data_IF_616129432941
#
_entry.id   IF_616129432941
#
_cell.length_a   1.000
_cell.length_b   1.000
_cell.length_c   1.000
_cell.angle_alpha   90.00
_cell.angle_beta   90.00
_cell.angle_gamma   90.00
#
_symmetry.space_group_name_H-M   'P 1'
#
loop_
_entity.id
_entity.type
_entity.pdbx_description
1 polymer ?
#
# COMPACT_ATOMS: atom_id res chain seq x y z
N UNK A 1 4.14 -5.43 34.90
CA UNK A 1 4.25 -4.28 36.48
C UNK A 1 4.96 -4.71 37.46
N UNK A 2 5.41 -3.75 38.16
CA UNK A 2 6.23 -3.89 39.27
C UNK A 2 5.84 -4.23 40.45
N UNK A 3 6.39 -5.37 41.41
CA UNK A 3 5.94 -5.58 42.85
C UNK A 3 6.39 -4.60 44.19
N UNK A 4 6.14 -3.33 43.21
CA UNK A 4 5.93 -2.04 44.05
C UNK A 4 4.57 -1.41 44.00
N UNK A 5 3.65 -1.39 44.72
CA UNK A 5 2.54 0.07 44.49
C UNK A 5 2.98 0.69 43.60
N UNK A 6 2.18 1.61 42.88
CA UNK A 6 2.50 2.88 42.66
C UNK A 6 2.58 3.60 43.06
N UNK A 7 3.42 4.41 43.03
CA UNK A 7 3.66 6.21 43.57
C UNK A 7 3.19 6.46 45.05
N UNK A 8 2.17 7.70 44.89
CA UNK A 8 1.76 8.40 46.13
C UNK A 8 0.41 7.53 46.37
N UNK A 9 -0.45 7.82 47.45
CA UNK A 9 -1.62 6.66 48.18
C UNK A 9 -2.51 7.55 47.04
N UNK A 10 -2.90 8.40 46.51
CA UNK A 10 -3.67 9.08 45.13
C UNK A 10 -3.71 8.17 44.36
N UNK A 11 -2.54 7.60 43.94
CA UNK A 11 -2.24 6.57 42.33
C UNK A 11 -2.54 5.54 42.88
N UNK A 12 -2.30 4.65 44.46
CA UNK A 12 -2.83 3.83 44.95
C UNK A 12 -4.14 3.73 44.67
N UNK A 13 -5.17 4.32 45.27
CA UNK A 13 -6.41 4.41 45.14
C UNK A 13 -6.69 4.34 43.92
N UNK A 14 -6.50 5.77 42.71
CA UNK A 14 -7.00 5.40 41.75
C UNK A 14 -6.59 3.93 41.19
N UNK A 15 -5.85 2.98 41.17
CA UNK A 15 -5.15 1.74 40.36
C UNK A 15 -6.63 1.00 41.47
N UNK A 16 -6.76 0.79 43.08
CA UNK A 16 -7.80 0.19 43.59
C UNK A 16 -9.01 0.11 43.07
N UNK A 17 -9.50 1.24 42.53
CA UNK A 17 -10.90 1.78 41.82
C UNK A 17 -10.93 0.95 40.72
N UNK A 18 -10.14 1.48 39.74
CA UNK A 18 -9.83 0.55 38.45
C UNK A 18 -9.83 -0.80 38.58
N UNK A 19 -9.75 -1.57 39.34
CA UNK A 19 -9.76 -2.73 39.84
C UNK A 19 -10.53 -3.57 40.65
N UNK A 20 -11.61 -2.51 40.72
CA UNK A 20 -13.02 -2.55 41.51
C UNK A 20 -13.33 -3.44 42.68
N UNK A 21 -11.59 -2.34 43.66
CA UNK A 21 -11.55 -3.01 44.94
C UNK A 21 -12.38 -1.94 45.97
N UNK A 22 -13.18 -2.40 46.52
CA UNK A 22 -14.27 -1.10 47.70
C UNK A 22 -12.73 -0.98 48.76
N UNK A 23 -13.47 0.43 48.71
CA UNK A 23 -12.55 0.43 49.89
C UNK A 23 -12.65 0.86 51.29
N UNK A 24 -12.21 0.81 51.83
CA UNK A 24 -12.80 0.66 54.15
C UNK A 24 -12.64 1.67 54.10
N UNK A 25 -12.36 3.24 53.81
CA UNK A 25 -12.86 4.30 54.52
C UNK A 25 -12.23 5.68 52.98
N UNK A 26 -12.97 6.61 53.06
CA UNK A 26 -12.59 7.83 52.08
C UNK A 26 -11.19 8.48 53.44
N UNK A 27 -10.65 7.94 54.29
CA UNK A 27 -9.80 8.39 54.98
C UNK A 27 -8.27 7.42 54.86
N UNK A 28 -8.55 6.14 54.16
CA UNK A 28 -7.77 5.63 54.16
C UNK A 28 -6.44 5.84 53.92
N UNK A 29 -5.25 5.10 55.26
CA UNK A 29 -4.32 5.68 54.92
C UNK A 29 -3.30 4.89 53.93
N UNK A 30 -1.50 5.67 53.57
CA UNK A 30 -1.15 4.92 52.50
C UNK A 30 -0.71 3.55 52.69
N UNK A 31 -0.64 3.24 53.95
CA UNK A 31 -0.16 1.77 54.13
C UNK A 31 -1.23 0.71 54.19
N UNK A 32 -2.78 0.95 54.80
CA UNK A 32 -3.81 0.16 54.03
C UNK A 32 -3.86 0.02 52.72
N UNK A 33 -4.01 1.31 52.34
CA UNK A 33 -3.85 1.41 50.64
C UNK A 33 -3.05 0.45 49.70
N UNK A 34 -1.85 0.18 50.33
CA UNK A 34 -0.46 -0.38 49.91
C UNK A 34 -1.35 -2.32 50.09
N UNK A 35 -1.11 -2.94 51.74
CA UNK A 35 -1.78 -3.97 51.74
C UNK A 35 -2.88 -4.30 51.01
N UNK A 36 -4.10 -3.42 50.61
CA UNK A 36 -5.20 -3.86 49.89
C UNK A 36 -4.79 -4.37 48.21
N UNK A 37 -3.81 -3.31 48.15
CA UNK A 37 -3.36 -3.17 46.31
C UNK A 37 -2.75 -4.48 46.27
N UNK A 38 -1.65 -4.96 47.32
CA UNK A 38 -0.77 -6.27 47.82
C UNK A 38 -1.68 -7.30 47.21
N UNK A 39 -3.42 -7.42 47.84
CA UNK A 39 -4.21 -8.20 48.34
C UNK A 39 -4.66 -8.52 46.87
N UNK A 40 -5.11 -7.70 46.12
CA UNK A 40 -6.03 -7.83 44.96
C UNK A 40 -4.72 -7.85 43.50
N UNK A 41 -3.67 -7.27 43.43
CA UNK A 41 -2.88 -7.35 42.51
C UNK A 41 -3.11 -8.37 41.62
N UNK A 42 -3.26 -8.74 40.34
CA UNK A 42 -2.95 -9.60 39.63
C UNK A 42 -1.60 -10.45 39.37
N UNK A 43 -1.59 -12.05 39.83
CA UNK A 43 -0.33 -12.61 39.76
C UNK A 43 0.29 -12.79 38.32
N UNK A 44 1.35 -13.15 38.38
CA UNK A 44 2.11 -12.96 37.06
C UNK A 44 1.52 -14.27 36.31
N UNK A 45 1.54 -15.03 34.96
CA UNK A 45 1.09 -16.12 34.22
C UNK A 45 2.76 -16.53 35.07
N UNK A 46 2.71 -18.11 35.24
CA UNK A 46 3.82 -18.66 36.10
C UNK A 46 4.25 -19.39 34.09
N UNK A 47 5.60 -19.16 34.08
CA UNK A 47 6.39 -19.53 33.36
C UNK A 47 7.37 -20.84 34.13
N UNK A 48 7.32 -22.02 34.67
CA UNK A 48 8.17 -23.25 34.30
C UNK A 48 7.19 -24.57 34.84
N UNK A 49 7.13 -25.44 33.62
CA UNK A 49 7.55 -26.87 33.58
C UNK A 49 8.78 -27.09 33.07
N UNK A 50 9.57 -27.75 33.85
CA UNK A 50 10.53 -28.52 33.15
C UNK A 50 10.33 -29.77 33.51
N UNK A 51 10.79 -30.72 32.48
CA UNK A 51 10.94 -32.62 32.70
C UNK A 51 12.44 -33.10 32.10
N UNK A 52 13.65 -33.12 33.06
CA UNK A 52 14.47 -34.07 33.07
C UNK A 52 15.53 -33.99 31.85
N UNK A 53 16.45 -33.42 32.42
CA UNK A 53 18.15 -33.89 31.75
C UNK A 53 18.62 -34.72 30.68
N UNK A 54 20.19 -34.64 30.30
CA UNK A 54 21.10 -34.27 30.78
C UNK A 54 22.06 -33.57 29.72
N UNK A 55 22.92 -32.64 30.58
CA UNK A 55 23.99 -31.68 30.59
C UNK A 55 24.84 -31.65 29.32
N UNK A 56 25.29 -30.49 29.10
CA UNK A 56 26.71 -29.87 28.46
C UNK A 56 26.41 -28.44 28.65
N UNK A 57 28.10 -27.63 28.96
CA UNK A 57 28.84 -26.67 29.11
C UNK A 57 27.73 -25.11 28.55
N UNK A 58 27.88 -24.01 29.35
CA UNK A 58 28.83 -22.62 28.74
C UNK A 58 28.59 -21.97 27.49
N UNK A 59 27.83 -20.79 27.60
CA UNK A 59 28.31 -19.91 26.92
C UNK A 59 27.15 -18.76 26.34
N UNK A 60 27.30 -17.50 26.89
CA UNK A 60 26.43 -16.14 26.60
C UNK A 60 26.29 -16.02 25.11
N UNK A 61 24.66 -15.90 24.46
CA UNK A 61 24.35 -15.28 23.20
C UNK A 61 23.14 -15.66 23.13
N UNK A 62 21.70 -15.10 23.62
CA UNK A 62 20.36 -14.97 23.21
C UNK A 62 19.78 -13.39 23.16
N UNK A 63 20.08 -12.71 22.92
CA UNK A 63 19.08 -11.59 22.55
C UNK A 63 19.09 -10.99 20.95
N UNK A 64 18.75 -11.37 20.14
CA UNK A 64 18.56 -11.56 18.99
C UNK A 64 17.20 -12.16 17.92
N UNK A 65 16.80 -13.02 18.82
CA UNK A 65 15.97 -13.90 17.67
C UNK A 65 14.24 -13.95 17.90
N UNK A 66 13.99 -12.74 18.76
CA UNK A 66 12.18 -12.60 18.91
C UNK A 66 11.56 -11.49 18.25
N UNK A 67 12.45 -10.69 17.31
CA UNK A 67 12.16 -9.59 16.03
C UNK A 67 11.62 -10.19 14.84
N UNK A 68 12.44 -11.38 14.75
CA UNK A 68 11.72 -11.35 13.09
C UNK A 68 10.77 -12.53 12.80
N UNK A 69 10.55 -13.28 13.97
CA UNK A 69 9.05 -14.47 14.66
C UNK A 69 7.88 -13.74 14.54
N UNK A 70 8.04 -12.43 15.51
CA UNK A 70 7.27 -11.25 15.53
C UNK A 70 6.65 -10.66 14.08
N UNK A 71 7.21 -10.52 12.85
CA UNK A 71 6.99 -9.88 11.39
C UNK A 71 6.64 -10.92 11.11
N UNK A 72 6.96 -12.34 11.32
CA UNK A 72 6.00 -13.07 10.08
C UNK A 72 4.69 -13.72 10.82
N UNK A 73 4.14 -13.43 12.36
CA UNK A 73 2.96 -13.41 13.08
C UNK A 73 2.32 -12.64 12.91
N UNK A 74 2.68 -11.03 12.95
CA UNK A 74 1.98 -9.91 12.74
C UNK A 74 1.56 -9.81 11.00
N UNK A 75 2.28 -10.30 9.93
CA UNK A 75 1.58 -10.37 8.89
C UNK A 75 1.02 -11.55 8.35
N UNK A 76 0.97 -12.97 9.02
CA UNK A 76 -0.18 -13.96 9.19
C UNK A 76 -1.20 -13.33 10.20
N UNK A 77 -1.23 -12.80 11.08
CA UNK A 77 -2.18 -12.06 12.03
C UNK A 77 -3.13 -11.28 10.97
N UNK A 78 -2.60 -10.10 10.61
CA UNK A 78 -2.98 -8.91 9.17
C UNK A 78 -3.68 -9.82 8.59
N UNK A 79 -2.92 -10.61 7.59
CA UNK A 79 -3.59 -11.61 7.05
C UNK A 79 -4.80 -12.64 7.49
N UNK A 80 -4.84 -13.07 8.84
CA UNK A 80 -5.86 -13.73 9.35
C UNK A 80 -7.01 -12.67 9.82
N UNK A 81 -6.88 -11.87 10.18
CA UNK A 81 -7.78 -10.46 10.16
C UNK A 81 -8.50 -10.19 8.70
N UNK A 82 -7.38 -9.97 7.55
CA UNK A 82 -8.22 -9.96 6.71
C UNK A 82 -8.99 -11.40 6.22
N UNK A 83 -8.74 -12.41 6.65
CA UNK A 83 -9.43 -13.75 5.84
C UNK A 83 -10.97 -13.74 6.65
N UNK A 84 -10.93 -13.18 7.97
CA UNK A 84 -12.00 -13.03 9.09
C UNK A 84 -13.25 -11.84 8.21
N UNK A 85 -12.84 -11.32 7.75
CA UNK A 85 -13.38 -10.21 7.12
C UNK A 85 -13.92 -9.86 5.47
N UNK A 86 -13.35 -11.31 5.00
CA UNK A 86 -13.66 -11.94 3.78
C UNK A 86 -15.02 -12.39 3.80
N UNK A 87 -15.63 -13.01 4.61
CA UNK A 87 -16.74 -13.74 4.72
C UNK A 87 -18.32 -12.45 5.04
N UNK A 88 -18.59 -12.57 3.86
CA UNK A 88 -20.26 -11.99 3.79
C UNK A 88 -21.70 -13.45 3.89
N UNK A 89 -21.96 -13.36 4.71
CA UNK A 89 -23.55 -14.28 4.99
C UNK A 89 -23.41 -15.64 3.76
N UNK A 90 -23.43 -16.93 5.28
CA UNK A 90 -23.56 -18.45 4.11
C UNK A 90 -22.53 -19.03 4.87
N UNK A 91 -22.16 -19.08 6.58
CA UNK A 91 -22.02 -20.73 6.23
C UNK A 91 -20.62 -21.61 5.93
N UNK A 92 -19.98 -21.03 4.87
CA UNK A 92 -18.73 -21.87 4.52
C UNK A 92 -17.11 -21.16 4.75
N UNK A 93 -16.50 -22.18 5.30
CA UNK A 93 -15.28 -22.03 6.19
C UNK A 93 -14.22 -21.53 4.69
N UNK A 94 -13.59 -20.58 4.99
CA UNK A 94 -12.02 -19.91 3.84
C UNK A 94 -11.45 -21.38 4.22
N UNK A 95 -10.87 -22.35 3.27
CA UNK A 95 -10.53 -23.34 2.54
C UNK A 95 -9.09 -22.29 2.06
N UNK A 96 -7.94 -22.10 2.11
CA UNK A 96 -6.68 -21.35 1.41
C UNK A 96 -6.51 -22.05 0.22
N UNK A 97 -7.21 -22.16 -0.94
CA UNK A 97 -6.60 -22.01 -2.17
C UNK A 97 -7.22 -21.68 -3.34
N UNK A 98 -6.23 -20.86 -4.19
CA UNK A 98 -6.30 -20.67 -5.46
C UNK A 98 -7.86 -21.06 -6.17
N UNK A 99 -8.55 -19.88 -6.69
CA UNK A 99 -9.19 -19.59 -7.84
C UNK A 99 -9.20 -18.45 -7.62
N UNK A 100 -8.26 -18.12 -9.30
CA UNK A 100 -9.24 -17.01 -10.08
C UNK A 100 -10.50 -16.78 -10.02
N UNK A 101 -10.54 -15.02 -9.34
CA UNK A 101 -12.53 -15.21 -9.11
C UNK A 101 -12.74 -14.75 -10.49
N UNK A 102 -13.90 -15.89 -10.94
CA UNK A 102 -14.47 -15.97 -11.44
C UNK A 102 -15.18 -14.73 -12.15
N UNK A 103 -14.95 -13.98 -12.90
CA UNK A 103 -16.22 -13.33 -13.80
C UNK A 103 -15.34 -11.87 -15.18
N UNK A 104 -14.20 -11.69 -15.10
CA UNK A 104 -13.21 -11.03 -15.89
C UNK A 104 -11.88 -11.83 -16.27
N UNK A 105 -11.80 -11.34 -17.06
CA UNK A 105 -10.17 -12.02 -18.06
C UNK A 105 -9.78 -11.62 -18.84
N UNK A 106 -8.80 -11.99 -20.20
CA UNK A 106 -8.58 -10.79 -20.81
C UNK A 106 -9.29 -11.05 -21.86
N UNK A 107 -10.05 -12.23 -22.40
CA UNK A 107 -11.04 -11.92 -23.37
C UNK A 107 -12.56 -11.01 -23.40
N UNK A 108 -12.57 -10.71 -21.79
CA UNK A 108 -13.50 -10.07 -21.22
C UNK A 108 -13.57 -8.57 -21.74
N UNK A 109 -11.88 -7.87 -22.30
CA UNK A 109 -11.26 -7.03 -22.85
C UNK A 109 -11.60 -6.76 -24.28
N UNK A 110 -12.31 -5.51 -24.39
CA UNK A 110 -12.30 -4.70 -25.74
C UNK A 110 -10.78 -4.55 -26.97
N UNK A 111 -11.63 -4.68 -27.86
CA UNK A 111 -10.05 -3.96 -28.76
C UNK A 111 -9.82 -2.75 -28.20
N UNK A 112 -8.53 -1.95 -28.15
CA UNK A 112 -7.98 -1.59 -27.26
C UNK A 112 -7.09 -0.46 -28.82
N UNK A 113 -7.21 -0.80 -29.72
CA UNK A 113 -6.06 -0.48 -30.96
C UNK A 113 -6.64 1.61 -31.54
N UNK A 114 -7.60 2.09 -30.91
CA UNK A 114 -7.80 3.06 -30.69
C UNK A 114 -7.14 4.15 -29.56
N UNK A 115 -6.75 3.17 -28.35
CA UNK A 115 -6.75 3.97 -26.68
C UNK A 115 -5.54 3.72 -26.77
N UNK A 116 -4.69 5.00 -25.87
CA UNK A 116 -3.36 5.52 -25.19
C UNK A 116 -3.40 4.99 -24.10
N UNK A 117 -2.74 4.51 -23.37
CA UNK A 117 -2.13 4.08 -22.10
C UNK A 117 -1.05 4.57 -21.61
N UNK A 118 -1.16 5.09 -20.95
CA UNK A 118 0.13 5.43 -19.55
C UNK A 118 0.29 4.69 -18.53
N UNK A 119 1.66 3.87 -18.46
CA UNK A 119 1.83 3.02 -16.84
C UNK A 119 3.05 3.22 -16.10
N UNK A 120 2.86 4.42 -15.23
CA UNK A 120 4.73 4.21 -14.58
C UNK A 120 4.68 2.91 -13.53
N UNK A 121 5.92 2.42 -13.81
CA UNK A 121 6.64 1.46 -12.98
C UNK A 121 6.08 0.15 -14.09
N UNK A 122 6.16 -0.09 -15.02
CA UNK A 122 5.33 -1.28 -15.88
C UNK A 122 6.63 -1.82 -16.05
N UNK A 123 8.03 -2.04 -15.90
CA UNK A 123 9.51 -2.88 -15.89
C UNK A 123 9.38 -4.16 -15.37
N UNK A 124 8.70 -4.73 -14.36
CA UNK A 124 8.62 -5.45 -13.67
C UNK A 124 7.25 -5.73 -13.39
N UNK A 125 7.24 -7.27 -12.09
CA UNK A 125 5.75 -6.97 -11.82
C UNK A 125 4.17 -6.83 -12.02
N UNK A 126 3.67 -6.22 -11.18
CA UNK A 126 2.58 -5.52 -11.55
C UNK A 126 2.62 -4.89 -12.41
N UNK A 127 3.23 -4.05 -13.24
CA UNK A 127 2.91 -2.81 -14.11
C UNK A 127 2.81 -3.37 -15.03
N UNK A 128 4.10 -4.71 -14.86
CA UNK A 128 4.58 -5.65 -16.64
C UNK A 128 3.37 -6.49 -16.85
N UNK A 129 2.76 -7.18 -15.64
CA UNK A 129 1.44 -7.78 -16.01
C UNK A 129 0.50 -6.76 -16.68
N UNK A 130 0.09 -5.40 -15.88
CA UNK A 130 -1.05 -4.16 -16.42
C UNK A 130 -0.64 -4.55 -17.68
N UNK A 131 0.54 -3.98 -18.55
CA UNK A 131 1.11 -3.11 -19.76
C UNK A 131 1.22 -4.63 -20.50
N UNK A 132 0.95 -5.93 -19.96
CA UNK A 132 0.68 -7.26 -21.09
C UNK A 132 -0.65 -7.68 -21.17
N UNK A 133 -1.47 -7.55 -20.17
CA UNK A 133 -3.00 -7.11 -20.16
C UNK A 133 -3.65 -6.72 -21.75
N UNK A 134 -3.35 -5.09 -20.99
CA UNK A 134 -3.61 -4.20 -21.97
C UNK A 134 -2.83 -3.97 -23.49
N UNK A 135 -1.63 -4.76 -23.53
CA UNK A 135 -0.87 -4.76 -25.14
C UNK A 135 -1.51 -5.92 -25.63
N UNK A 136 -1.79 -7.19 -25.19
CA UNK A 136 -2.94 -8.31 -25.85
C UNK A 136 -4.25 -7.76 -25.77
N UNK A 137 -4.72 -6.78 -25.81
CA UNK A 137 -5.85 -5.84 -26.40
C UNK A 137 -5.81 -4.72 -27.23
N UNK A 138 -4.35 -4.87 -27.90
CA UNK A 138 -3.85 -3.79 -28.74
C UNK A 138 -4.13 -2.31 -28.30
N UNK A 139 -3.72 -2.23 -27.07
CA UNK A 139 -3.54 -0.64 -26.91
C UNK A 139 -2.09 -0.17 -26.65
N UNK A 140 -1.93 0.86 -27.11
CA UNK A 140 -0.71 1.66 -27.72
C UNK A 140 -0.49 2.00 -26.08
N UNK A 141 1.04 1.36 -25.46
CA UNK A 141 1.23 2.10 -24.20
C UNK A 141 3.02 2.69 -24.52
N UNK A 142 2.48 3.63 -23.45
CA UNK A 142 3.38 4.42 -23.20
C UNK A 142 4.01 3.69 -21.72
N UNK A 143 5.02 3.24 -21.43
CA UNK A 143 5.54 2.57 -20.13
C UNK A 143 6.84 3.89 -19.62
N UNK A 144 6.55 3.30 -18.06
CA UNK A 144 7.84 3.98 -17.52
C UNK A 144 8.65 2.96 -16.58
N UNK A 145 10.21 3.20 -16.55
CA UNK A 145 11.17 2.45 -15.80
C UNK A 145 11.86 3.93 -14.94
N UNK A 146 12.76 3.11 -14.69
CA UNK A 146 13.80 3.90 -13.44
C UNK A 146 14.80 4.24 -14.29
N UNK A 147 15.59 4.16 -15.30
CA UNK A 147 16.14 4.35 -16.12
C UNK A 147 16.16 3.87 -17.18
N UNK A 148 17.36 5.04 -18.47
CA UNK A 148 16.90 4.41 -19.95
C UNK A 148 17.28 2.99 -20.04
N UNK A 149 18.24 2.35 -19.60
CA UNK A 149 18.46 1.19 -19.45
C UNK A 149 17.61 0.04 -19.39
N UNK A 150 16.52 0.18 -18.20
CA UNK A 150 15.59 -0.21 -18.34
C UNK A 150 14.76 -0.33 -18.88
N UNK A 151 14.26 1.15 -19.38
CA UNK A 151 13.35 0.87 -20.62
C UNK A 151 13.53 0.01 -21.67
N UNK A 152 14.65 -0.15 -22.47
CA UNK A 152 14.63 -0.97 -23.36
C UNK A 152 14.52 -2.57 -22.98
N UNK A 153 14.82 -2.87 -21.56
CA UNK A 153 14.37 -4.79 -20.82
C UNK A 153 12.41 -4.27 -20.76
N UNK A 154 12.38 -2.96 -20.53
CA UNK A 154 10.49 -3.30 -20.12
C UNK A 154 9.70 -3.35 -21.60
N UNK A 155 10.29 -2.36 -22.24
CA UNK A 155 9.74 -3.31 -23.93
C UNK A 155 10.23 -4.29 -24.16
N UNK A 156 11.07 -5.22 -24.56
CA UNK A 156 11.31 -6.34 -24.58
C UNK A 156 10.37 -7.26 -23.73
N UNK A 157 10.75 -7.01 -22.54
CA UNK A 157 9.68 -8.07 -21.83
C UNK A 157 8.47 -7.96 -21.89
N UNK A 158 8.03 -7.11 -22.26
CA UNK A 158 6.46 -6.65 -22.45
C UNK A 158 6.47 -7.23 -24.01
N UNK A 159 7.01 -7.21 -24.86
CA UNK A 159 6.95 -7.16 -26.54
C UNK A 159 6.92 -9.15 -26.06
N UNK A 160 7.56 -9.25 -25.46
CA UNK A 160 7.87 -11.03 -25.29
C UNK A 160 6.61 -11.78 -24.62
N UNK A 161 6.05 -11.06 -23.87
CA UNK A 161 4.92 -12.28 -23.17
C UNK A 161 3.09 -11.13 -23.69
N UNK A 162 3.66 -10.30 -24.12
CA UNK A 162 2.34 -9.87 -24.87
C UNK A 162 2.22 -10.27 -26.38
N UNK A 163 3.52 -10.25 -27.23
CA UNK A 163 3.60 -10.12 -28.62
C UNK A 163 4.60 -9.66 -29.26
N UNK A 164 5.10 -9.91 -30.20
CA UNK A 164 5.72 -8.92 -31.22
C UNK A 164 5.48 -7.49 -31.54
N UNK A 165 4.21 -7.53 -32.03
CA UNK A 165 3.46 -6.35 -32.83
C UNK A 165 2.88 -5.41 -31.48
N UNK A 166 2.94 -5.69 -30.03
CA UNK A 166 2.67 -4.89 -29.25
C UNK A 166 3.59 -3.53 -29.40
N UNK A 167 2.16 -2.52 -29.52
CA UNK A 167 2.84 -1.18 -29.42
C UNK A 167 3.53 -0.33 -28.21
N UNK A 168 4.67 -0.75 -27.53
CA UNK A 168 5.04 -0.19 -26.40
C UNK A 168 6.09 1.06 -26.72
N UNK A 169 6.27 1.84 -26.01
CA UNK A 169 7.37 2.89 -26.03
C UNK A 169 7.17 3.03 -24.36
N UNK A 170 8.74 3.51 -23.98
CA UNK A 170 9.15 3.48 -22.68
C UNK A 170 10.03 4.83 -22.52
N UNK A 171 9.99 5.28 -21.35
CA UNK A 171 10.08 7.01 -20.59
C UNK A 171 11.62 6.80 -19.64
N UNK A 172 11.99 7.20 -19.17
CA UNK A 172 12.87 6.77 -17.61
C UNK A 172 12.01 8.24 -16.71
N UNK A 173 11.69 7.59 -15.34
CA UNK A 173 10.89 8.17 -14.70
C UNK A 173 11.57 7.70 -13.38
N UNK A 174 12.42 8.39 -12.80
CA UNK A 174 12.42 8.39 -10.98
C UNK A 174 11.66 9.05 -9.96
N UNK A 175 10.82 8.50 -9.40
CA UNK A 175 9.71 9.29 -8.81
C UNK A 175 10.36 9.70 -7.41
N UNK A 176 11.54 9.26 -7.14
CA UNK A 176 11.88 10.40 -5.59
C UNK A 176 12.67 11.45 -6.39
N UNK A 177 12.12 11.85 -7.38
CA UNK A 177 12.78 13.22 -7.79
C UNK A 177 11.66 13.80 -8.72
N UNK A 178 11.45 14.93 -7.89
CA UNK A 178 9.76 16.03 -8.32
C UNK A 178 10.54 16.42 -9.86
N UNK A 179 12.25 16.84 -9.98
CA UNK A 179 12.49 17.47 -11.33
C UNK A 179 12.75 16.77 -12.15
N UNK A 180 12.86 14.81 -11.71
CA UNK A 180 12.71 13.61 -12.77
C UNK A 180 11.11 13.81 -13.32
N UNK A 181 10.36 14.22 -12.44
CA UNK A 181 9.00 13.58 -12.59
C UNK A 181 8.20 15.07 -13.89
N UNK A 182 9.08 16.51 -13.64
CA UNK A 182 8.65 17.66 -14.18
C UNK A 182 9.25 17.08 -15.53
N UNK A 183 9.87 16.58 -15.96
CA UNK A 183 11.31 16.15 -17.22
C UNK A 183 10.13 14.91 -17.86
N UNK A 184 9.55 13.91 -17.64
CA UNK A 184 8.97 13.19 -17.80
C UNK A 184 7.68 13.75 -18.22
N UNK A 185 7.12 14.21 -17.34
CA UNK A 185 5.89 14.58 -18.10
C UNK A 185 5.56 15.87 -19.35
N UNK A 186 6.72 16.62 -19.42
CA UNK A 186 7.24 17.55 -20.12
C UNK A 186 7.49 16.46 -21.48
N UNK A 187 8.49 15.66 -21.63
CA UNK A 187 8.66 14.44 -22.40
C UNK A 187 7.72 13.95 -23.25
N UNK A 188 6.93 12.82 -22.32
CA UNK A 188 5.47 12.09 -22.64
C UNK A 188 4.38 12.58 -22.91
N UNK A 189 4.25 14.28 -22.94
CA UNK A 189 3.53 14.91 -23.57
C UNK A 189 3.30 15.03 -24.75
N UNK A 190 4.03 15.04 -25.66
CA UNK A 190 4.23 15.26 -27.41
C UNK A 190 3.79 13.93 -27.83
N UNK A 191 4.61 12.64 -26.73
CA UNK A 191 4.02 11.83 -27.33
C UNK A 191 2.78 11.26 -27.59
N UNK A 192 2.02 11.35 -26.40
CA UNK A 192 0.93 11.00 -26.18
C UNK A 192 -0.43 11.66 -27.07
N UNK A 193 0.16 13.36 -27.14
CA UNK A 193 -0.56 13.62 -28.57
C UNK A 193 -0.31 13.02 -29.55
N UNK A 194 0.43 12.81 -30.39
CA UNK A 194 0.91 11.76 -31.84
C UNK A 194 0.35 11.02 -31.70
N UNK A 195 0.06 9.95 -30.39
CA UNK A 195 -0.43 9.15 -30.40
C UNK A 195 -2.23 9.48 -30.45
N UNK A 196 -2.45 10.29 -30.21
CA UNK A 196 -3.96 10.55 -30.46
C UNK A 196 -4.50 10.65 -28.71
N UNK A 197 -3.54 10.92 -27.77
CA UNK A 197 -4.53 11.05 -26.74
C UNK A 197 -3.98 10.52 -25.53
N UNK A 198 -4.56 10.40 -24.29
CA UNK A 198 -4.26 10.08 -23.00
C UNK A 198 -5.48 9.53 -22.71
N UNK A 199 -5.97 8.12 -22.93
CA UNK A 199 -7.36 7.26 -22.27
C UNK A 199 -7.06 7.09 -21.25
N UNK A 200 -6.13 6.29 -20.75
CA UNK A 200 -5.76 6.09 -19.67
C UNK A 200 -4.60 6.33 -19.14
N UNK A 201 -4.47 6.75 -17.65
CA UNK A 201 -2.96 7.05 -16.61
C UNK A 201 -3.29 5.91 -15.08
N UNK A 202 -2.27 5.02 -15.55
CA UNK A 202 -2.21 3.81 -14.59
C UNK A 202 -1.15 4.41 -13.34
N UNK A 203 -0.92 5.02 -12.19
CA UNK A 203 -0.69 5.19 -10.93
C UNK A 203 -0.20 4.05 -10.56
N UNK A 204 0.87 3.41 -11.37
CA UNK A 204 1.15 2.13 -10.58
C UNK A 204 2.38 2.39 -9.72
N UNK A 205 3.65 2.43 -9.64
CA UNK A 205 4.78 2.47 -9.38
C UNK A 205 4.78 2.78 -7.82
N UNK A 206 5.57 2.48 -7.16
CA UNK A 206 5.59 2.32 -5.63
C UNK A 206 6.79 1.33 -4.96
N UNK A 207 6.58 1.98 -3.41
CA UNK A 207 8.21 1.69 -2.71
C UNK A 207 7.15 1.16 -1.47
N UNK A 208 7.68 0.00 -0.81
CA UNK A 208 7.19 -0.76 0.06
C UNK A 208 8.34 -0.80 1.46
N UNK A 209 8.49 -0.45 2.25
CA UNK A 209 9.04 -1.26 3.66
C UNK A 209 10.72 -0.20 3.53
N UNK A 210 10.85 0.76 2.85
CA UNK A 210 12.35 0.74 2.99
C UNK A 210 12.55 1.25 4.45
N UNK A 211 13.89 1.51 4.42
CA UNK A 211 14.44 2.39 5.72
C UNK A 211 14.16 3.48 5.39
N UNK A 212 13.83 4.11 6.65
CA UNK A 212 13.94 5.95 6.52
C UNK A 212 14.36 6.38 5.85
N UNK A 213 14.42 6.95 5.02
CA UNK A 213 14.70 7.73 3.84
C UNK A 213 14.19 8.69 3.19
N UNK A 214 14.81 10.09 2.44
CA UNK A 214 13.84 11.13 1.73
C UNK A 214 14.30 11.12 0.72
N UNK A 215 12.82 12.08 -0.21
CA UNK A 215 13.16 12.22 -1.69
C UNK A 215 14.39 12.86 -1.48
N UNK A 216 14.78 13.37 -3.27
CA UNK A 216 15.81 14.66 -3.31
C UNK A 216 15.23 16.32 -2.96
N UNK A 217 13.54 16.36 -2.65
CA UNK A 217 13.09 17.18 -2.15
C UNK A 217 12.73 17.03 -0.38
N UNK A 218 12.86 16.12 0.06
CA UNK A 218 13.01 16.23 1.52
C UNK A 218 11.86 15.62 2.09
N UNK A 219 11.02 14.71 1.51
CA UNK A 219 10.01 13.89 1.72
C UNK A 219 9.92 12.61 1.89
N UNK A 220 9.61 12.17 2.82
CA UNK A 220 9.62 10.89 3.37
C UNK A 220 8.98 9.88 2.23
N UNK A 221 10.47 8.59 1.92
CA UNK A 221 10.45 8.55 0.64
C UNK A 221 9.22 7.32 -0.38
N UNK A 222 8.38 7.14 0.66
CA UNK A 222 7.26 5.78 0.94
C UNK A 222 6.18 6.97 0.46
N UNK A 223 5.91 8.31 0.86
CA UNK A 223 4.74 9.56 0.80
C UNK A 223 5.14 9.89 -0.64
N UNK A 224 6.77 10.23 -0.56
CA UNK A 224 6.86 11.32 -2.08
C UNK A 224 6.77 10.39 -3.29
N UNK A 225 7.38 9.25 -3.09
CA UNK A 225 7.38 8.52 -4.13
C UNK A 225 5.80 7.38 -4.30
N UNK A 226 5.08 7.50 -3.68
CA UNK A 226 3.56 6.71 -3.89
C UNK A 226 2.69 7.29 -4.03
N UNK A 227 2.77 9.23 -3.48
CA UNK A 227 1.76 9.79 -3.21
C UNK A 227 1.53 11.01 -3.89
N UNK A 228 2.72 11.44 -3.54
CA UNK A 228 3.29 13.20 -4.36
C UNK A 228 3.89 12.98 -5.91
N UNK A 229 5.09 12.20 -5.89
CA UNK A 229 5.25 12.36 -7.03
C UNK A 229 4.13 11.93 -8.64
N UNK A 230 3.13 11.15 -7.88
CA UNK A 230 1.61 10.55 -8.61
C UNK A 230 0.51 11.71 -9.15
N UNK A 231 0.82 13.12 -7.26
CA UNK A 231 -0.23 13.38 -7.65
C UNK A 231 0.41 14.28 -8.70
N UNK A 232 1.70 15.01 -8.77
CA UNK A 232 2.59 15.86 -9.67
C UNK A 232 2.09 15.25 -11.23
N UNK A 233 2.47 14.14 -11.65
CA UNK A 233 1.98 13.32 -12.44
C UNK A 233 1.04 13.10 -13.28
N UNK A 234 -0.24 13.36 -12.36
CA UNK A 234 -1.94 13.52 -12.24
C UNK A 234 -2.13 14.56 -12.69
N UNK A 235 -1.65 15.85 -11.89
CA UNK A 235 -2.07 17.15 -12.31
C UNK A 235 -1.43 17.70 -13.41
N UNK A 236 -0.22 17.18 -13.67
CA UNK A 236 1.01 18.33 -15.27
C UNK A 236 0.33 16.97 -16.32
N UNK A 237 -0.87 16.30 -16.64
CA UNK A 237 -1.32 15.51 -17.46
C UNK A 237 -2.91 15.30 -17.51
N UNK A 238 -3.59 16.08 -16.21
CA UNK A 238 -4.74 16.54 -16.40
C UNK A 238 -5.37 17.10 -18.17
N UNK A 239 -4.78 18.03 -18.50
CA UNK A 239 -4.95 18.87 -19.37
C UNK A 239 -5.25 17.57 -20.62
N UNK A 240 -4.72 16.46 -20.70
CA UNK A 240 -4.87 15.66 -22.07
C UNK A 240 -5.89 14.88 -21.56
N UNK A 241 -5.99 14.07 -20.04
CA UNK A 241 -6.91 13.31 -19.76
C UNK A 241 -8.06 13.57 -20.36
N UNK A 242 -8.01 15.40 -20.16
CA UNK A 242 -9.92 15.71 -20.06
C UNK A 242 -9.96 16.25 -21.67
N UNK A 243 -9.29 16.25 -22.37
CA UNK A 243 -8.85 16.64 -24.26
C UNK A 243 -9.21 15.00 -24.95
N UNK A 244 -9.04 14.60 -23.90
CA UNK A 244 -8.78 12.46 -24.41
C UNK A 244 -10.42 12.08 -24.01
N UNK A 245 -11.40 12.90 -23.17
CA UNK A 245 -12.47 12.31 -22.71
C UNK A 245 -13.27 11.48 -23.79
N UNK A 246 -13.93 10.54 -23.13
CA UNK A 246 -13.55 9.74 -22.23
C UNK A 246 -12.87 9.07 -21.53
N UNK A 247 -11.97 9.36 -20.49
CA UNK A 247 -10.77 9.17 -19.92
C UNK A 247 -10.72 8.56 -18.72
N UNK A 248 -9.13 7.84 -17.81
CA UNK A 248 -9.98 7.10 -16.90
C UNK A 248 -8.05 8.01 -16.11
N UNK A 249 -8.39 8.18 -14.52
CA UNK A 249 -7.08 8.02 -13.99
C UNK A 249 -6.97 6.55 -13.25
N UNK A 250 -5.88 6.12 -12.71
CA UNK A 250 -6.14 4.56 -11.89
C UNK A 250 -5.07 4.77 -10.79
N UNK A 251 -4.77 4.98 -9.49
CA UNK A 251 -3.97 4.94 -8.62
C UNK A 251 -3.82 3.57 -7.87
N UNK A 252 -2.73 2.92 -8.04
CA UNK A 252 -2.42 1.85 -7.16
C UNK A 252 -2.41 2.07 -6.02
N UNK A 253 -3.63 1.66 -4.99
CA UNK A 253 -3.51 1.08 -3.47
C UNK A 253 -3.08 0.26 -3.18
N UNK A 254 -3.33 -0.62 -2.07
CA UNK A 254 -3.41 -1.36 -1.42
C UNK A 254 -4.56 -1.95 0.08
N UNK A 255 -4.95 -2.76 -0.13
CA UNK A 255 -5.58 -3.47 1.39
C UNK A 255 -4.68 -2.83 2.36
N UNK A 256 -3.36 -2.66 2.47
CA UNK A 256 -2.47 -2.18 3.59
C UNK A 256 -3.04 -0.95 3.90
N UNK A 257 -4.43 -0.37 3.15
CA UNK A 257 -4.53 1.02 3.24
C UNK A 257 -5.11 1.04 4.61
N UNK A 258 -5.99 -0.24 4.96
CA UNK A 258 -6.47 -0.62 6.22
C UNK A 258 -5.80 -0.97 7.42
N UNK A 259 -4.59 -1.17 6.88
CA UNK A 259 -3.48 -1.43 8.20
C UNK A 259 -3.48 -0.30 9.13
N UNK A 260 -2.50 -0.53 10.86
CA UNK A 260 -2.83 0.07 11.77
C UNK A 260 -1.63 1.32 10.82
N UNK A 261 -1.75 2.92 11.03
CA UNK A 261 -1.61 3.79 10.87
C UNK A 261 -1.72 4.79 11.50
N UNK A 262 -0.85 6.70 11.77
CA UNK A 262 -1.45 7.55 12.15
C UNK A 262 -2.71 7.65 12.32
N UNK A 263 -3.05 8.38 13.75
CA UNK A 263 -4.60 8.12 13.91
C UNK A 263 -5.13 9.13 13.39
N UNK A 264 -4.89 10.13 12.52
CA UNK A 264 -5.52 10.70 11.25
C UNK A 264 -5.70 10.26 10.22
N UNK A 265 -5.20 8.99 10.03
CA UNK A 265 -5.58 8.24 9.02
C UNK A 265 -4.18 8.15 7.83
N UNK A 266 -3.77 9.65 7.58
CA UNK A 266 -3.01 10.39 7.02
C UNK A 266 -2.29 11.60 7.76
N UNK A 267 -1.02 11.54 7.64
CA UNK A 267 -0.22 12.98 8.18
C UNK A 267 -0.31 13.75 7.14
N UNK A 268 -0.70 15.19 7.58
CA UNK A 268 -0.75 16.27 6.75
C UNK A 268 0.21 17.53 6.94
N UNK A 269 1.47 17.08 7.68
CA UNK A 269 2.25 18.10 8.09
C UNK A 269 3.57 17.08 7.86
N UNK A 270 4.32 17.66 7.09
CA UNK A 270 5.49 17.40 6.47
C UNK A 270 6.37 16.50 7.89
N UNK A 271 6.79 18.06 8.51
CA UNK A 271 8.30 17.49 9.97
C UNK A 271 7.51 15.94 10.56
N UNK A 272 6.33 16.31 10.80
CA UNK A 272 5.26 14.48 11.01
C UNK A 272 5.59 13.63 10.56
N UNK A 273 5.48 13.81 8.94
CA UNK A 273 5.79 12.68 8.08
C UNK A 273 7.08 12.26 7.99
N UNK A 274 8.32 13.43 8.07
CA UNK A 274 9.50 13.34 7.90
C UNK A 274 10.03 12.34 9.40
N UNK A 275 9.83 12.95 10.48
CA UNK A 275 10.05 12.37 11.96
C UNK A 275 10.74 10.83 11.77
N UNK A 276 12.07 10.94 11.97
CA UNK A 276 12.40 9.38 12.22
C UNK A 276 12.33 8.81 13.09
N UNK A 277 12.05 9.46 14.39
CA UNK A 277 11.64 8.65 15.14
C UNK A 277 10.01 8.07 15.58
N UNK A 278 9.24 8.26 14.59
CA UNK A 278 7.89 8.38 14.62
C UNK A 278 8.10 7.52 13.39
N UNK A 279 8.87 6.98 12.18
CA UNK A 279 8.45 6.04 11.24
C UNK A 279 8.47 4.99 11.70
N UNK A 280 7.73 4.36 11.32
CA UNK A 280 7.04 2.66 10.94
C UNK A 280 7.17 2.34 9.57
N UNK A 281 7.86 1.91 8.69
CA UNK A 281 7.78 1.16 7.69
C UNK A 281 6.07 0.66 7.11
N UNK A 282 5.67 -0.06 7.75
CA UNK A 282 4.54 -0.61 7.52
C UNK A 282 3.41 0.71 7.76
N UNK A 283 3.35 1.19 8.72
CA UNK A 283 2.50 2.73 9.07
C UNK A 283 2.66 3.54 8.23
N UNK A 284 4.11 3.90 7.42
CA UNK A 284 4.21 4.63 6.59
C UNK A 284 3.91 4.19 5.46
N UNK A 285 3.98 2.86 4.71
CA UNK A 285 2.99 2.12 3.63
C UNK A 285 1.88 2.23 3.62
N UNK A 286 1.10 2.23 4.85
CA UNK A 286 -0.51 2.56 5.09
C UNK A 286 -1.15 3.76 4.93
N UNK A 287 -0.19 4.66 5.40
CA UNK A 287 -0.93 6.01 5.09
C UNK A 287 -0.53 6.34 3.65
N UNK A 288 0.46 5.80 2.81
CA UNK A 288 1.01 6.44 1.25
C UNK A 288 -0.23 5.51 0.42
N UNK A 289 -0.85 4.30 1.11
CA UNK A 289 -1.88 3.40 -0.16
C UNK A 289 -3.11 4.14 0.69
N UNK A 290 -3.34 4.79 1.65
CA UNK A 290 -4.41 5.69 1.76
C UNK A 290 -4.88 6.63 1.34
N UNK A 291 -3.38 7.58 1.01
CA UNK A 291 -3.12 8.61 0.33
C UNK A 291 -3.41 8.64 -1.24
N UNK A 292 -3.32 7.48 -1.81
CA UNK A 292 -3.56 7.17 -3.23
C UNK A 292 -5.37 6.76 -3.52
N UNK A 293 -6.06 6.30 -2.29
CA UNK A 293 -7.39 6.17 -2.33
C UNK A 293 -8.45 7.55 -2.35
N UNK A 294 -7.77 8.07 -1.32
CA UNK A 294 -8.13 9.71 -1.11
C UNK A 294 -8.21 10.23 -2.56
N UNK A 295 -6.60 10.18 -2.86
CA UNK A 295 -6.58 11.43 -4.31
C UNK A 295 -7.42 10.66 -5.14
N UNK A 296 -7.34 9.45 -5.25
CA UNK A 296 -8.52 9.18 -6.68
C UNK A 296 -9.64 9.87 -6.72
N UNK A 297 -10.64 9.76 -5.12
CA UNK A 297 -11.97 10.37 -4.71
C UNK A 297 -12.30 11.82 -5.21
N UNK A 298 -10.84 12.45 -4.66
CA UNK A 298 -10.77 14.03 -4.82
C UNK A 298 -10.79 14.30 -6.57
N UNK A 299 -9.29 13.50 -7.22
CA UNK A 299 -9.52 13.51 -8.59
C UNK A 299 -10.76 13.68 -9.28
N UNK A 300 -11.65 12.24 -8.87
CA UNK A 300 -13.11 11.84 -9.48
C UNK A 300 -13.79 13.43 -9.26
N UNK A 301 -13.94 13.51 -7.93
CA UNK A 301 -14.79 14.51 -7.67
C UNK A 301 -14.76 16.38 -8.44
N UNK A 302 -13.15 16.10 -9.15
CA UNK A 302 -12.59 17.76 -9.79
C UNK A 302 -12.94 17.39 -10.86
N UNK A 303 -12.28 16.36 -11.89
CA UNK A 303 -12.39 15.92 -13.24
C UNK A 303 -13.99 14.97 -13.49
N UNK A 304 -14.79 14.26 -13.00
CA UNK A 304 -15.93 13.24 -13.21
C UNK A 304 -16.82 14.39 -14.16
N UNK A 305 -17.25 15.56 -13.92
CA UNK A 305 -17.76 16.47 -15.13
C UNK A 305 -17.25 16.75 -16.37
N UNK A 306 -16.13 16.96 -16.49
CA UNK A 306 -15.18 16.70 -17.68
C UNK A 306 -14.67 15.59 -18.34
N UNK A 307 -15.75 14.44 -18.10
CA UNK A 307 -14.98 13.29 -18.78
C UNK A 307 -14.18 12.32 -18.06
N UNK A 308 -13.54 12.67 -16.96
CA UNK A 308 -12.36 11.64 -16.41
C UNK A 308 -12.64 11.02 -15.62
N UNK A 309 -12.62 9.82 -15.35
CA UNK A 309 -12.86 9.38 -13.81
C UNK A 309 -11.63 8.86 -13.02
N UNK A 310 -11.27 8.66 -12.12
CA UNK A 310 -10.73 8.42 -11.08
C UNK A 310 -11.01 7.53 -10.37
N UNK A 311 -10.33 6.51 -9.95
CA UNK A 311 -10.22 5.00 -9.28
C UNK A 311 -9.12 4.95 -8.84
N UNK A 312 -9.56 4.14 -7.36
CA UNK A 312 -8.18 3.13 -6.59
C UNK A 312 -8.15 1.72 -7.18
N UNK A 313 -7.08 1.13 -6.98
CA UNK A 313 -7.05 -0.53 -6.79
C UNK A 313 -6.48 -0.88 -6.23
N UNK A 314 -6.96 -2.26 -5.51
CA UNK A 314 -6.09 -3.15 -4.56
C UNK A 314 -5.65 -4.19 -5.47
N UNK A 315 -4.61 -3.95 -5.78
CA UNK A 315 -4.26 -5.65 -7.07
C UNK A 315 -4.18 -6.65 -6.88
N UNK A 316 -4.30 -6.88 -5.42
CA UNK A 316 -4.27 -8.12 -4.97
C UNK A 316 -2.65 -8.46 -4.09
N UNK A 317 -2.67 -9.60 -3.47
CA UNK A 317 -0.72 -10.16 -3.54
C UNK A 317 -0.50 -10.41 -4.68
N UNK A 318 0.16 -9.87 -5.41
CA UNK A 318 0.78 -10.04 -6.78
C UNK A 318 2.68 -10.44 -6.79
N UNK A 319 2.73 -11.17 -7.51
CA UNK A 319 4.46 -11.73 -7.60
C UNK A 319 4.89 -10.23 -7.92
N UNK A 320 6.22 -10.14 -7.15
CA UNK A 320 7.20 -9.00 -7.78
C UNK A 320 8.22 -8.17 -7.07
N UNK A 321 8.77 -7.61 -7.29
CA UNK A 321 9.77 -6.83 -6.02
C UNK A 321 9.56 -6.03 -5.36
N UNK A 322 8.39 -5.80 -5.13
CA UNK A 322 7.71 -4.56 -4.08
C UNK A 322 8.21 -5.26 -2.51
N UNK A 323 8.81 -6.42 -2.62
CA UNK A 323 9.35 -6.95 -0.90
C UNK A 323 11.02 -6.95 -1.26
N UNK A 324 11.34 -6.71 -1.98
CA UNK A 324 12.86 -6.39 -2.03
C UNK A 324 13.48 -5.65 -0.90
N UNK A 325 13.01 -4.15 -0.12
CA UNK A 325 13.63 -4.45 0.97
C UNK A 325 13.57 -4.99 2.02
N UNK A 326 12.15 -5.57 2.58
CA UNK A 326 12.15 -6.91 3.10
C UNK A 326 13.04 -8.01 3.30
N UNK A 327 13.49 -8.39 1.77
CA UNK A 327 14.14 -9.30 1.77
C UNK A 327 15.76 -9.18 1.72
N UNK A 328 16.36 -7.92 1.51
CA UNK A 328 17.53 -7.27 1.76
C UNK A 328 17.86 -7.31 3.19
N UNK A 329 16.55 -7.17 3.42
CA UNK A 329 16.67 -6.49 5.19
C UNK A 329 17.04 -8.00 5.72
N UNK A 330 16.25 -8.74 5.39
CA UNK A 330 16.10 -10.61 5.58
C UNK A 330 17.58 -10.54 5.33
N UNK A 331 18.24 -10.94 4.30
CA UNK A 331 19.61 -11.16 3.95
C UNK A 331 20.67 -11.10 4.57
N UNK A 332 20.72 -9.41 4.87
CA UNK A 332 21.83 -8.95 5.82
C UNK A 332 21.76 -9.88 7.10
N UNK A 333 20.97 -10.17 7.51
CA UNK A 333 20.47 -11.12 8.69
C UNK A 333 20.84 -12.41 8.93
N UNK A 334 21.41 -13.43 7.55
CA UNK A 334 20.94 -14.69 7.60
C UNK A 334 23.16 -15.23 7.62
N UNK A 335 23.04 -16.00 8.96
CA UNK A 335 23.70 -17.19 9.18
C UNK A 335 22.81 -18.28 8.82
N UNK A 336 23.38 -19.67 8.96
CA UNK A 336 23.33 -20.69 7.38
C UNK A 336 22.20 -21.51 7.87
N UNK A 337 20.73 -20.53 7.70
CA UNK A 337 19.50 -21.74 7.64
C UNK A 337 18.67 -21.61 6.80
N UNK A 338 19.48 -21.37 5.34
CA UNK A 338 18.82 -21.07 3.68
C UNK A 338 18.29 -21.90 3.40
N UNK A 339 18.05 -22.41 3.31
CA UNK A 339 17.21 -23.79 2.67
C UNK A 339 16.02 -23.85 3.20
N UNK A 340 15.47 -24.10 4.56
CA UNK A 340 14.36 -24.03 5.01
C UNK A 340 13.44 -22.30 5.02
N UNK A 341 14.61 -21.20 4.96
CA UNK A 341 13.94 -19.94 4.83
C UNK A 341 13.31 -19.87 3.79
N UNK A 342 14.20 -20.55 2.27
CA UNK A 342 13.93 -20.81 0.89
C UNK A 342 12.93 -21.61 0.45
N UNK A 343 12.46 -22.50 1.18
CA UNK A 343 11.23 -23.55 1.29
C UNK A 343 10.62 -22.72 1.67
N UNK A 344 10.32 -21.99 2.98
CA UNK A 344 9.32 -21.32 3.46
C UNK A 344 8.35 -19.89 2.54
N UNK A 345 9.55 -19.31 1.99
CA UNK A 345 9.64 -18.29 1.34
C UNK A 345 9.11 -18.67 -0.45
N UNK A 346 9.08 -19.69 -0.72
CA UNK A 346 8.78 -20.42 -2.20
C UNK A 346 7.22 -20.69 -1.77
N UNK A 347 7.34 -21.54 -0.88
CA UNK A 347 5.62 -21.63 -0.14
C UNK A 347 4.85 -20.71 -0.19
N UNK A 348 5.29 -19.55 0.57
CA UNK A 348 4.62 -18.02 0.41
C UNK A 348 4.35 -17.45 -0.68
N UNK A 349 5.42 -18.12 -1.33
CA UNK A 349 5.18 -16.85 -3.20
C UNK A 349 4.12 -17.97 -3.52
N UNK A 350 3.89 -19.16 -3.55
CA UNK A 350 2.68 -20.11 -4.35
C UNK A 350 1.69 -19.42 -3.78
N UNK A 351 1.24 -18.66 -3.03
CA UNK A 351 0.44 -18.03 -2.26
C UNK A 351 0.15 -16.80 -3.41
N UNK A 352 1.27 -15.74 -3.78
CA UNK A 352 1.33 -14.39 -4.67
C UNK A 352 0.56 -15.05 -6.57
N UNK A 353 -0.09 -14.03 -6.47
CA UNK A 353 -1.12 -14.14 -8.21
C UNK A 353 0.19 -13.94 -9.14
N UNK A 354 0.13 -14.69 -10.37
CA UNK A 354 1.09 -14.03 -11.13
C UNK A 354 0.65 -12.80 -11.41
N UNK A 355 1.93 -11.81 -12.20
CA UNK A 355 1.72 -10.59 -12.47
C UNK A 355 0.44 -10.12 -13.43
N UNK A 356 0.27 -10.99 -13.96
CA UNK A 356 -0.74 -10.67 -15.15
C UNK A 356 -2.35 -10.69 -14.52
N UNK A 357 -2.68 -11.40 -13.60
CA UNK A 357 -3.50 -11.92 -12.58
C UNK A 357 -4.04 -10.59 -11.80
N UNK A 358 -2.85 -9.95 -11.52
CA UNK A 358 -3.21 -8.84 -10.46
C UNK A 358 -3.65 -7.64 -12.08
N UNK A 359 -2.64 -7.56 -12.71
CA UNK A 359 -2.60 -6.55 -13.97
C UNK A 359 -4.14 -6.87 -14.67
N UNK A 360 -5.14 -7.77 -14.20
CA UNK A 360 -6.37 -7.95 -14.90
C UNK A 360 -6.95 -6.34 -13.65
N UNK A 361 -7.03 -6.35 -12.66
CA UNK A 361 -8.19 -5.64 -11.86
C UNK A 361 -7.12 -4.25 -12.38
N UNK A 362 -6.58 -3.87 -12.19
CA UNK A 362 -5.57 -2.55 -12.62
C UNK A 362 -6.13 -2.24 -13.69
N UNK A 363 -6.17 -3.16 -14.80
CA UNK A 363 -7.06 -2.80 -16.17
C UNK A 363 -8.63 -2.63 -16.33
N UNK A 364 -9.13 -3.16 -15.47
CA UNK A 364 -10.29 -3.06 -15.10
C UNK A 364 -10.79 -2.29 -14.65
N UNK A 365 -9.99 -1.81 -13.61
CA UNK A 365 -10.27 0.27 -12.90
C UNK A 365 -10.21 1.12 -14.09
N UNK A 366 -9.21 0.95 -14.81
CA UNK A 366 -8.90 1.73 -16.41
C UNK A 366 -9.61 2.20 -16.84
N UNK A 367 -10.13 0.73 -17.63
CA UNK A 367 -11.25 0.88 -18.54
C UNK A 367 -12.89 0.78 -17.92
N UNK A 368 -13.35 0.68 -16.73
CA UNK A 368 -14.58 0.55 -16.45
C UNK A 368 -15.58 1.65 -16.80
N UNK A 369 -15.22 2.98 -16.17
CA UNK A 369 -15.90 3.29 -16.64
C UNK A 369 -16.47 3.92 -18.18
N UNK A 370 -14.81 4.30 -19.00
CA UNK A 370 -14.94 5.00 -20.18
C UNK A 370 -14.65 4.11 -21.68
N UNK A 371 -14.89 2.80 -21.01
CA UNK A 371 -14.16 1.69 -22.17
C UNK A 371 -15.50 0.63 -21.88
N UNK A 372 -15.27 -0.08 -20.41
CA UNK A 372 -16.43 -0.97 -20.51
C UNK A 372 -18.15 -0.58 -20.35
N UNK A 373 -18.38 0.41 -20.25
CA UNK A 373 -19.33 1.19 -19.74
C UNK A 373 -20.28 0.84 -18.84
N UNK A 374 -19.23 0.65 -17.62
CA UNK A 374 -19.78 0.31 -15.96
C UNK A 374 -20.27 1.83 -15.52
N UNK A 375 -21.40 1.99 -15.79
CA UNK A 375 -22.17 2.84 -15.33
C UNK A 375 -22.29 3.00 -13.60
N UNK A 376 -21.29 4.15 -13.00
CA UNK A 376 -20.86 4.71 -11.57
C UNK A 376 -19.63 4.00 -11.20
N UNK A 377 -18.70 3.29 -12.33
CA UNK A 377 -17.42 3.47 -11.94
C UNK A 377 -16.17 4.59 -11.96
N UNK A 378 -16.43 5.24 -11.08
CA UNK A 378 -15.73 6.67 -10.54
C UNK A 378 -15.57 6.90 -9.52
N UNK A 379 -14.50 7.92 -8.74
CA UNK A 379 -14.35 7.54 -7.70
C UNK A 379 -14.72 6.45 -6.76
N UNK A 380 -13.57 5.08 -7.21
CA UNK A 380 -14.55 4.08 -6.45
C UNK A 380 -13.40 3.39 -6.10
N UNK A 381 -13.18 2.20 -5.36
CA UNK A 381 -11.89 1.23 -4.97
C UNK A 381 -12.45 0.22 -5.55
N UNK A 382 -11.32 -0.38 -6.30
CA UNK A 382 -11.41 -1.96 -6.83
C UNK A 382 -10.62 -2.66 -5.96
N UNK A 383 -11.20 -4.04 -5.96
CA UNK A 383 -10.33 -5.10 -5.46
C UNK A 383 -10.63 -6.03 -6.33
N UNK A 384 -9.53 -7.41 -6.08
CA UNK A 384 -9.11 -8.61 -6.95
C UNK A 384 -10.71 -9.16 -7.07
N UNK A 385 -10.91 -9.97 -8.42
CA UNK A 385 -10.67 -9.30 -9.38
C UNK A 385 -11.67 -8.05 -9.84
N UNK A 386 -11.08 -7.14 -10.49
CA UNK A 386 -12.91 -5.98 -10.95
C UNK A 386 -13.79 -6.29 -10.37
N UNK A 387 -13.43 -6.00 -9.29
CA UNK A 387 -14.80 -6.37 -8.08
C UNK A 387 -14.73 -4.58 -7.48
N UNK A 388 -15.78 -4.07 -7.35
CA UNK A 388 -16.28 -2.63 -6.86
C UNK A 388 -15.80 -3.23 -5.13
N UNK A 389 -15.17 -2.40 -4.41
CA UNK A 389 -15.15 -2.89 -2.93
C UNK A 389 -16.42 -1.99 -2.39
N UNK A 390 -17.34 -2.23 -1.56
CA UNK A 390 -18.52 -1.35 -1.07
C UNK A 390 -18.28 0.03 -0.29
N UNK A 391 -18.05 1.28 -0.84
CA UNK A 391 -18.18 2.05 -0.30
C UNK A 391 -18.40 1.94 1.59
N UNK A 392 -19.66 1.83 1.90
CA UNK A 392 -19.82 1.37 3.43
C UNK A 392 -18.57 0.53 4.02
N UNK A 393 -18.21 -0.32 3.20
CA UNK A 393 -16.92 -1.60 4.10
C UNK A 393 -15.77 -0.79 4.19
N UNK A 394 -15.47 0.22 3.35
CA UNK A 394 -14.06 1.10 3.29
C UNK A 394 -14.17 1.90 5.29
N UNK A 395 -12.70 1.72 5.41
CA UNK A 395 -12.73 2.53 7.06
C UNK A 395 -13.15 3.58 7.49
N UNK A 396 -12.99 4.00 8.35
CA UNK A 396 -13.54 5.43 8.39
C UNK A 396 -12.70 6.63 8.03
N UNK A 397 -11.50 6.54 7.85
CA UNK A 397 -10.70 7.57 7.29
C UNK A 397 -10.56 7.66 5.79
N UNK A 398 -11.05 6.45 5.03
CA UNK A 398 -11.17 6.35 3.49
C UNK A 398 -12.13 6.95 3.45
N UNK A 399 -13.31 6.76 4.07
CA UNK A 399 -14.44 7.72 3.78
C UNK A 399 -14.79 9.05 4.54
N UNK A 400 -13.56 10.01 4.72
CA UNK A 400 -13.21 11.09 5.59
C UNK A 400 -13.30 12.73 4.28
N UNK A 401 -14.18 12.69 4.02
CA UNK A 401 -14.38 14.54 2.94
C UNK A 401 -13.66 14.75 3.31
N UNK A 402 -13.35 15.38 4.50
CA UNK A 402 -12.17 16.18 5.23
C UNK A 402 -10.63 16.13 5.36
N UNK A 403 -10.28 14.81 5.26
CA UNK A 403 -9.08 14.53 5.13
C UNK A 403 -9.06 14.29 3.68
N UNK A 404 -9.96 13.67 3.01
CA UNK A 404 -9.36 13.95 1.64
C UNK A 404 -9.26 15.28 0.94
N UNK A 405 -10.21 16.30 1.27
CA UNK A 405 -9.83 18.07 0.92
C UNK A 405 -8.44 18.04 1.57
N UNK A 406 -8.02 17.83 3.18
CA UNK A 406 -7.29 18.30 3.66
C UNK A 406 -6.04 18.00 2.76
N UNK A 407 -5.85 16.38 2.57
CA UNK A 407 -4.79 15.66 1.60
C UNK A 407 -4.70 16.19 0.19
N UNK A 408 -4.89 16.74 -0.32
CA UNK A 408 -5.17 17.39 -1.49
C UNK A 408 -4.45 18.74 -1.42
N UNK A 409 -5.32 19.40 -0.52
CA UNK A 409 -4.69 21.30 -0.45
C UNK A 409 -3.17 21.20 0.12
N UNK A 410 -3.24 20.38 1.15
CA UNK A 410 -1.55 19.58 1.47
C UNK A 410 -0.73 19.13 0.96
N UNK A 411 -0.76 18.61 -0.03
CA UNK A 411 -0.34 18.09 -1.40
C UNK A 411 0.07 19.24 -2.29
N UNK A 412 -0.66 20.23 -2.93
CA UNK A 412 -0.66 21.26 -3.72
C UNK A 412 0.18 22.21 -2.80
N UNK A 413 -0.15 22.67 -1.55
CA UNK A 413 0.76 23.47 -0.91
C UNK A 413 2.45 23.04 -0.73
N UNK A 414 2.54 21.46 -0.49
CA UNK A 414 3.96 20.67 -0.28
C UNK A 414 4.29 21.12 -2.05
N UNK A 415 4.17 21.00 -2.76
CA UNK A 415 4.19 20.76 -4.00
C UNK A 415 4.97 22.04 -4.45
N UNK A 416 3.51 23.35 -3.82
CA UNK A 416 4.41 24.71 -4.51
C UNK A 416 5.10 25.34 -3.13
N UNK A 417 5.71 24.98 -1.86
CA UNK A 417 7.16 25.03 -1.19
C UNK A 417 8.22 24.73 -1.57
N UNK A 418 8.22 23.22 -2.49
CA UNK A 418 9.22 22.92 -2.93
C UNK A 418 9.84 23.04 -4.78
N UNK A 419 8.56 23.99 -4.54
CA UNK A 419 8.98 24.99 -6.73
C UNK A 419 8.44 24.43 -7.73
N UNK A 420 7.04 23.46 -6.89
CA UNK A 420 6.55 22.80 -7.88
C UNK A 420 5.10 23.37 -7.84
N UNK A 421 5.20 24.32 -7.95
CA UNK A 421 3.36 25.08 -7.53
C UNK A 421 3.12 25.17 -9.13
N UNK A 422 1.84 25.97 -8.99
CA UNK A 422 1.49 25.64 -10.14
C UNK A 422 1.19 27.72 -10.83
N UNK A 423 1.81 27.80 -11.92
CA UNK A 423 1.91 29.30 -12.54
C UNK A 423 0.68 30.05 -12.41
#
# INVERSE_FOLDING_TARGET
>A
MSDEPPGTAKEIRQELLRMDVALPSSKATRSELEALWRQHRPARPNVSGSASAPAAKSGPQRKACGAATGLAIAALAAGWGYLSRLSPVSGTTPLLHLGIPRGFDEASLPDLSSKVVLITGANVGLGRGTARVLARANAQLIVSARSEAKCAGAVAGIKAAAGPRASVDCLPLELSSLASVKRFCEAVRPKLQALGGLHALVLNAGVMFPPHMLTEEGIEWQFGVNHVAHFLIARELQGLLVASAPSSCVAVSSLAHEWPKPAGGVLLELDAINDAAMYSPQAWYAQSKLANLLFSQELDARLHAKGVSANAVNPGAVQGELLRWSKAAASSRAAPLSPLFDAVERALLAFYWPEEVGGLSVAYAALAGPMLGHAGAHGKYFVPVAREWPASTLDGHARNVTLQRGLWSFTEELLASKGFGVD
#
